data_IF_298730447750
#
_entry.id   IF_298730447750
#
_cell.length_a   1.000
_cell.length_b   1.000
_cell.length_c   1.000
_cell.angle_alpha   90.00
_cell.angle_beta   90.00
_cell.angle_gamma   90.00
#
_symmetry.space_group_name_H-M   'P 1'
#
loop_
_entity.id
_entity.type
_entity.pdbx_description
1 polymer ?
#
# COMPACT_ATOMS: atom_id res chain seq x y z
N UNK A 1 -8.18 4.51 8.78
CA UNK A 1 -9.25 5.75 9.57
C UNK A 1 -10.20 7.14 9.14
N UNK A 2 -11.29 6.44 9.05
CA UNK A 2 -12.59 7.46 8.28
C UNK A 2 -12.25 8.99 8.66
N UNK A 3 -11.85 9.29 9.87
CA UNK A 3 -12.12 10.39 10.51
C UNK A 3 -10.57 11.52 9.09
N UNK A 4 -9.76 10.69 8.87
CA UNK A 4 -8.49 11.19 8.38
C UNK A 4 -8.84 11.47 6.77
N UNK A 5 -9.43 10.67 6.26
CA UNK A 5 -10.27 10.71 5.02
C UNK A 5 -11.05 11.34 4.44
N UNK A 6 -10.58 11.93 2.91
CA UNK A 6 -11.40 12.98 2.40
C UNK A 6 -12.41 12.30 1.18
N UNK A 7 -13.29 12.75 0.91
CA UNK A 7 -14.03 12.90 -0.27
C UNK A 7 -14.53 11.46 -0.43
N UNK A 8 -14.38 10.33 0.83
CA UNK A 8 -15.26 8.84 0.58
C UNK A 8 -16.54 9.07 1.01
N UNK A 9 -17.34 8.17 0.23
CA UNK A 9 -18.94 7.86 0.45
C UNK A 9 -19.17 6.35 0.88
N UNK A 10 -19.87 5.92 1.54
CA UNK A 10 -20.31 4.85 2.17
C UNK A 10 -19.19 3.76 2.87
N UNK A 11 -18.23 3.81 3.63
CA UNK A 11 -17.49 2.98 3.37
C UNK A 11 -17.92 1.69 4.21
N UNK A 12 -17.64 0.83 4.00
CA UNK A 12 -18.07 -0.46 4.40
C UNK A 12 -16.76 -1.61 4.58
N UNK A 13 -16.95 -1.72 5.40
CA UNK A 13 -15.86 -2.79 6.41
C UNK A 13 -16.33 -4.57 6.60
N UNK A 14 -16.01 -5.39 5.51
CA UNK A 14 -16.72 -6.91 6.06
C UNK A 14 -16.16 -7.32 7.51
N UNK A 15 -16.68 -7.45 8.39
CA UNK A 15 -16.15 -8.05 9.65
C UNK A 15 -15.20 -9.80 9.29
N UNK A 16 -15.59 -10.21 8.26
CA UNK A 16 -15.00 -11.36 7.55
C UNK A 16 -13.76 -11.05 6.06
N UNK A 17 -14.06 -10.45 5.80
CA UNK A 17 -12.59 -9.76 5.16
C UNK A 17 -11.99 -8.84 5.61
N UNK A 18 -10.92 -9.34 6.59
CA UNK A 18 -9.86 -8.42 7.40
C UNK A 18 -9.24 -7.56 6.47
N UNK A 19 -9.01 -7.73 5.42
CA UNK A 19 -7.84 -7.07 4.25
C UNK A 19 -8.39 -6.38 3.18
N UNK A 20 -9.73 -6.12 3.21
CA UNK A 20 -10.56 -5.35 2.05
C UNK A 20 -11.68 -4.43 3.05
N UNK A 21 -11.42 -3.04 1.88
CA UNK A 21 -12.58 -1.88 2.48
C UNK A 21 -12.93 -1.35 0.86
N UNK A 22 -14.10 -1.45 1.20
CA UNK A 22 -14.57 -0.92 -0.15
C UNK A 22 -15.64 0.54 -0.03
N UNK A 23 -15.51 1.75 -0.98
CA UNK A 23 -16.07 2.51 -0.57
C UNK A 23 -16.16 3.27 -1.96
N UNK A 24 -17.46 4.32 -1.65
CA UNK A 24 -18.03 5.10 -2.68
C UNK A 24 -17.02 6.51 -2.98
N UNK A 25 -16.80 6.71 -4.01
CA UNK A 25 -16.75 8.24 -4.37
C UNK A 25 -16.80 9.21 -5.84
N UNK A 26 -16.91 10.63 -5.46
CA UNK A 26 -17.21 11.42 -6.76
C UNK A 26 -16.17 11.84 -7.34
N UNK A 27 -15.51 11.07 -8.69
CA UNK A 27 -14.43 11.26 -9.45
C UNK A 27 -14.31 12.75 -9.89
N UNK A 28 -15.51 13.61 -9.75
CA UNK A 28 -14.80 15.40 -9.69
C UNK A 28 -14.38 15.88 -9.04
N UNK A 29 -14.34 15.17 -7.79
CA UNK A 29 -14.33 15.75 -6.46
C UNK A 29 -12.33 15.20 -5.99
N UNK A 30 -11.81 15.38 -4.82
CA UNK A 30 -10.46 15.64 -4.24
C UNK A 30 -10.80 14.23 -3.25
N UNK A 31 -10.16 12.70 -3.70
CA UNK A 31 -10.71 11.85 -2.62
C UNK A 31 -9.23 11.21 -2.04
N UNK A 32 -9.23 11.32 -0.65
CA UNK A 32 -8.07 10.64 -0.08
C UNK A 32 -8.70 9.73 0.87
N UNK A 33 -7.76 8.45 0.87
CA UNK A 33 -8.12 7.48 2.27
C UNK A 33 -7.45 7.29 2.81
N UNK A 34 -7.20 7.39 3.96
CA UNK A 34 -6.23 6.56 5.28
C UNK A 34 -6.40 5.21 5.71
N UNK A 35 -5.28 4.15 5.29
CA UNK A 35 -5.44 3.34 5.83
C UNK A 35 -4.47 2.70 6.80
N UNK A 36 -5.18 1.85 8.09
CA UNK A 36 -3.90 1.42 8.88
C UNK A 36 -3.69 -0.17 8.61
N UNK A 37 -2.36 -0.51 8.79
CA UNK A 37 -2.58 -2.12 8.52
C UNK A 37 -2.27 -2.55 9.88
N UNK A 38 -2.43 -3.59 10.53
CA UNK A 38 -2.50 -4.17 11.63
C UNK A 38 -1.61 -5.79 11.59
N UNK A 39 -0.69 -5.63 10.45
CA UNK A 39 0.16 -6.86 10.86
C UNK A 39 1.72 -6.36 10.51
N UNK A 40 3.08 -6.88 11.00
CA UNK A 40 4.23 -6.60 10.55
C UNK A 40 4.65 -7.54 9.79
N UNK A 41 5.47 -7.32 8.58
CA UNK A 41 5.97 -8.04 7.28
C UNK A 41 6.38 -9.13 8.19
N UNK A 42 7.13 -9.32 9.31
CA UNK A 42 7.66 -10.75 10.16
C UNK A 42 7.16 -11.77 10.87
N UNK A 43 5.80 -10.97 10.82
CA UNK A 43 4.69 -11.85 11.46
C UNK A 43 4.38 -13.16 10.36
N UNK A 44 4.77 -13.38 9.40
CA UNK A 44 4.22 -14.24 8.18
C UNK A 44 5.92 -15.01 7.94
N UNK A 45 6.67 -14.73 8.40
CA UNK A 45 8.18 -16.21 8.35
C UNK A 45 8.13 -16.83 9.15
N UNK A 46 9.17 -17.95 8.64
CA UNK A 46 9.55 -19.16 9.14
C UNK A 46 9.69 -18.68 10.87
N UNK A 47 10.82 -17.96 11.26
CA UNK A 47 11.23 -17.89 12.22
C UNK A 47 10.74 -16.61 12.78
N UNK A 48 10.62 -15.93 13.75
CA UNK A 48 9.72 -15.35 14.69
C UNK A 48 11.35 -13.73 15.18
N UNK A 49 12.59 -14.46 15.06
CA UNK A 49 13.74 -13.58 15.31
C UNK A 49 14.01 -12.35 14.21
N UNK A 50 14.23 -11.97 15.27
CA UNK A 50 14.74 -10.29 14.89
C UNK A 50 15.67 -10.20 13.71
N UNK A 51 15.57 -10.41 12.57
CA UNK A 51 16.32 -9.82 11.32
C UNK A 51 16.27 -10.77 10.11
N UNK A 52 14.78 -11.33 10.20
CA UNK A 52 14.49 -11.73 9.31
C UNK A 52 14.01 -11.23 7.90
N UNK A 53 14.02 -11.22 6.89
CA UNK A 53 13.40 -10.55 5.68
C UNK A 53 11.49 -11.23 5.46
N UNK A 54 11.14 -9.84 6.16
CA UNK A 54 10.04 -9.68 6.29
C UNK A 54 8.88 -10.06 4.67
N UNK A 55 8.04 -10.74 5.02
CA UNK A 55 7.44 -10.94 3.66
C UNK A 55 6.69 -9.78 3.34
N UNK A 56 6.88 -9.15 1.86
CA UNK A 56 6.30 -7.82 1.09
C UNK A 56 4.52 -8.42 1.10
N UNK A 57 3.67 -7.43 1.93
CA UNK A 57 2.31 -7.35 1.52
C UNK A 57 2.18 -6.44 0.05
N UNK A 58 1.08 -6.71 -0.54
CA UNK A 58 0.34 -5.67 -1.47
C UNK A 58 -0.85 -5.33 -1.23
N UNK A 59 -0.55 -3.84 -1.98
CA UNK A 59 -1.88 -2.82 -1.34
C UNK A 59 -2.34 -2.84 -2.88
N UNK A 60 -3.56 -3.38 -2.76
CA UNK A 60 -3.89 -3.27 -4.24
C UNK A 60 -5.63 -2.46 -3.85
N UNK A 61 -5.55 -1.62 -5.26
CA UNK A 61 -6.57 -0.89 -5.41
C UNK A 61 -7.55 -1.06 -6.78
N UNK A 62 -8.69 -1.86 -6.55
CA UNK A 62 -9.98 -2.17 -7.19
C UNK A 62 -11.01 -1.29 -7.96
N UNK A 63 -11.17 -1.13 -9.12
CA UNK A 63 -12.04 0.17 -9.30
C UNK A 63 -13.12 -0.16 -9.95
N UNK A 64 -14.42 0.19 -9.62
CA UNK A 64 -15.56 -0.60 -10.42
C UNK A 64 -16.44 0.40 -10.56
N UNK A 65 -17.12 0.70 -11.90
CA UNK A 65 -18.00 1.73 -12.42
C UNK A 65 -19.61 0.98 -11.40
N UNK A 66 -20.19 1.88 -11.45
CA UNK A 66 -21.74 2.10 -10.61
C UNK A 66 -21.98 1.59 -12.00
N UNK A 67 -22.31 -0.02 -11.80
CA UNK A 67 -23.57 -0.79 -13.52
C UNK A 67 -24.81 0.05 -13.46
N UNK A 68 -25.55 -0.15 -14.37
CA UNK A 68 -27.04 -0.37 -14.79
C UNK A 68 -27.79 -0.51 -13.61
N UNK A 69 -28.96 0.02 -13.70
CA UNK A 69 -29.78 -0.52 -12.78
C UNK A 69 -30.06 -1.53 -12.63
N UNK A 70 -29.58 -2.30 -11.66
CA UNK A 70 -29.33 -3.73 -11.16
C UNK A 70 -28.40 -4.59 -12.07
N UNK A 71 -27.68 -4.15 -12.88
CA UNK A 71 -26.31 -4.85 -13.01
C UNK A 71 -25.08 -4.85 -12.28
N UNK A 72 -24.65 -5.92 -12.12
CA UNK A 72 -23.00 -6.20 -10.96
C UNK A 72 -22.34 -4.99 -11.34
N UNK A 73 -21.89 -4.40 -10.29
CA UNK A 73 -20.22 -3.31 -10.75
C UNK A 73 -19.32 -3.70 -11.84
N UNK A 74 -19.13 -3.10 -12.95
CA UNK A 74 -18.17 -3.62 -13.89
C UNK A 74 -16.54 -3.20 -13.33
N UNK A 75 -15.88 -3.71 -13.52
CA UNK A 75 -14.32 -3.86 -13.18
C UNK A 75 -13.83 -2.73 -14.23
N UNK A 76 -13.29 -1.65 -13.81
CA UNK A 76 -12.72 -0.75 -14.92
C UNK A 76 -11.42 -0.83 -14.70
N UNK A 77 -10.28 -0.80 -13.36
CA UNK A 77 -9.06 -0.92 -13.30
C UNK A 77 -8.75 -1.30 -12.11
N UNK A 78 -7.41 -2.02 -11.76
CA UNK A 78 -6.79 -2.14 -11.01
C UNK A 78 -5.01 -1.79 -11.06
N UNK A 79 -4.87 -1.57 -9.82
CA UNK A 79 -3.42 -0.56 -9.72
C UNK A 79 -3.50 -0.89 -8.53
N UNK A 80 -1.57 -1.46 -7.97
CA UNK A 80 -0.96 -1.90 -6.75
C UNK A 80 0.31 -1.70 -6.53
N UNK A 81 0.86 -1.84 -5.26
CA UNK A 81 2.21 -1.30 -4.70
C UNK A 81 2.76 -2.69 -3.96
N UNK A 82 3.94 -2.59 -3.93
CA UNK A 82 4.89 -3.32 -2.53
C UNK A 82 5.09 -2.63 -1.63
N UNK A 83 4.35 -3.01 -0.26
CA UNK A 83 4.57 -2.63 1.08
C UNK A 83 5.40 -3.71 1.85
N UNK A 84 6.17 -2.92 2.94
CA UNK A 84 6.37 -3.79 3.89
C UNK A 84 6.69 -2.99 5.24
N UNK A 85 5.30 -3.72 6.18
CA UNK A 85 5.04 -3.12 7.38
C UNK A 85 6.03 -3.45 8.45
N UNK A 86 6.60 -2.36 9.54
CA UNK A 86 7.80 -2.52 10.42
C UNK A 86 6.90 -2.26 11.33
N UNK A 87 7.59 -2.91 12.51
CA UNK A 87 7.27 -1.85 13.63
C UNK A 87 7.32 -0.16 13.93
N UNK A 88 6.27 0.30 15.00
CA UNK A 88 7.29 1.73 15.09
C UNK A 88 8.14 2.44 15.42
N UNK A 89 8.90 2.89 14.18
CA UNK A 89 10.24 3.52 13.81
C UNK A 89 11.15 2.49 13.10
N UNK A 90 10.40 1.87 13.00
CA UNK A 90 11.38 0.24 12.11
C UNK A 90 11.51 0.95 10.55
N UNK A 91 10.40 1.76 9.75
CA UNK A 91 10.76 2.00 8.70
C UNK A 91 11.46 3.07 8.41
N UNK A 92 11.30 4.13 9.30
CA UNK A 92 12.39 5.29 9.19
C UNK A 92 14.02 4.71 9.10
N UNK A 93 14.18 3.82 10.51
CA UNK A 93 15.48 3.32 10.76
C UNK A 93 16.13 2.20 9.51
N UNK A 94 15.32 1.50 8.59
CA UNK A 94 15.29 1.00 7.43
C UNK A 94 15.34 1.92 6.24
N UNK A 95 15.05 2.88 6.27
CA UNK A 95 15.13 3.90 5.51
C UNK A 95 16.27 4.90 5.19
N UNK A 96 16.60 4.88 6.34
CA UNK A 96 18.23 5.43 6.74
C UNK A 96 19.31 5.22 6.52
N UNK A 97 18.98 3.50 7.21
CA UNK A 97 20.03 2.62 6.65
C UNK A 97 20.06 2.18 5.22
N UNK A 98 19.10 2.12 4.30
CA UNK A 98 19.11 1.89 2.69
C UNK A 98 19.63 2.85 2.42
N UNK A 99 19.44 4.27 2.18
CA UNK A 99 20.09 5.19 1.75
C UNK A 99 21.71 5.50 2.28
N UNK A 100 22.27 5.66 3.53
CA UNK A 100 23.28 5.66 3.54
C UNK A 100 24.24 4.13 2.56
N UNK A 101 23.19 2.99 2.76
CA UNK A 101 24.36 2.04 2.31
C UNK A 101 24.42 2.49 0.64
N UNK A 102 23.19 2.85 -0.25
CA UNK A 102 22.92 3.51 -1.51
C UNK A 102 23.97 3.97 -1.84
N UNK A 103 24.73 5.40 -1.00
CA UNK A 103 25.50 6.57 -1.09
C UNK A 103 26.67 6.54 -0.74
N UNK A 104 27.01 4.88 -0.19
CA UNK A 104 28.44 4.59 -0.12
C UNK A 104 28.91 3.73 -1.20
N UNK A 105 28.10 3.10 -2.10
CA UNK A 105 27.85 2.37 -3.32
C UNK A 105 28.91 3.15 -4.27
N UNK A 106 29.66 2.67 -5.42
CA UNK A 106 30.12 3.83 -6.55
C UNK A 106 29.36 3.80 -6.91
N UNK A 107 29.49 4.68 -8.46
CA UNK A 107 28.38 5.48 -9.13
C UNK A 107 27.44 4.40 -10.49
N UNK A 108 28.57 3.70 -10.17
CA UNK A 108 27.45 2.14 -11.57
C UNK A 108 26.42 1.42 -10.41
N UNK A 109 27.44 1.21 -9.37
CA UNK A 109 26.83 0.47 -8.50
C UNK A 109 25.47 1.36 -7.97
N UNK A 110 25.35 2.31 -7.89
CA UNK A 110 24.58 3.29 -7.41
C UNK A 110 22.99 3.45 -8.00
N UNK A 111 23.33 3.60 -9.32
CA UNK A 111 22.41 3.26 -10.99
C UNK A 111 21.34 2.02 -10.54
N UNK A 112 21.82 1.24 -10.12
CA UNK A 112 20.98 -0.11 -10.29
C UNK A 112 19.59 -0.16 -9.13
N UNK A 113 20.14 1.29 -8.15
CA UNK A 113 18.89 1.02 -6.79
C UNK A 113 18.05 1.85 -7.50
N UNK A 114 16.33 1.82 -7.08
CA UNK A 114 15.61 2.43 -7.09
C UNK A 114 15.52 3.99 -5.80
N UNK A 115 15.46 4.84 -7.16
CA UNK A 115 15.59 6.18 -6.48
C UNK A 115 14.40 6.62 -5.47
N UNK A 116 14.45 7.04 -4.49
CA UNK A 116 13.64 7.97 -3.25
C UNK A 116 12.73 8.57 -3.79
N UNK A 117 11.24 8.49 -3.83
CA UNK A 117 10.33 9.50 -3.71
C UNK A 117 9.77 9.54 -2.49
N UNK A 118 8.78 10.97 -2.52
CA UNK A 118 8.28 11.32 -1.46
C UNK A 118 6.65 10.46 -1.39
N UNK A 119 6.32 9.55 -2.62
CA UNK A 119 5.19 9.25 -2.68
C UNK A 119 5.51 7.81 -3.62
N UNK A 120 4.48 6.89 -3.38
CA UNK A 120 4.62 5.82 -4.73
C UNK A 120 3.18 5.84 -5.44
N UNK A 121 3.79 5.75 -6.67
CA UNK A 121 2.29 5.51 -7.56
C UNK A 121 2.47 3.93 -7.81
N UNK A 122 1.31 3.81 -7.69
CA UNK A 122 0.56 2.27 -7.85
C UNK A 122 0.73 1.98 -9.60
N UNK A 123 1.49 0.82 -9.76
CA UNK A 123 1.69 0.05 -11.01
C UNK A 123 0.22 -0.72 -11.07
N UNK A 124 -0.19 -0.49 -12.78
CA UNK A 124 -1.19 -1.32 -13.31
C UNK A 124 -1.36 -2.78 -13.27
N UNK A 125 -1.97 -3.17 -13.31
CA UNK A 125 -2.04 -4.55 -12.74
C UNK A 125 -2.48 -5.52 -13.74
N UNK A 126 -1.51 -5.61 -15.13
CA UNK A 126 -2.02 -6.49 -16.13
C UNK A 126 -2.57 -8.04 -16.09
#
# INVERSE_FOLDING_TARGET
>A
DIPLSVGILEPQIHPTLLNTVEFLWDPLRRTSIFVQVHCISTEFTLRKNGGEKGVPFRIQIDTFGAGGKGDPPEHLHSASCLVKVFKPKGADRKQKTDREKVEKQPAPEREKFQPAYESTVLAEVG
#
